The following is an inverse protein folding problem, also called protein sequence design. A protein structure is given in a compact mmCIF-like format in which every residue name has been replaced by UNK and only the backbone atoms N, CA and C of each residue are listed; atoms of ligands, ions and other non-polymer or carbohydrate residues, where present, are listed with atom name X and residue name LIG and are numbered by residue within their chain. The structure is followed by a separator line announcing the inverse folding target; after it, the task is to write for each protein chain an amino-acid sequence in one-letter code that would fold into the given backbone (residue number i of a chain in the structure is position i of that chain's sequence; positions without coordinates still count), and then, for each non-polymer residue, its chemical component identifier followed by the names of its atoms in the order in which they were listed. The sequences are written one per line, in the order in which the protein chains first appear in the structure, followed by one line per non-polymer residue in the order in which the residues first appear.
data_IF_613109531521
#
_entry.id   IF_613109531521
#
_cell.length_a   1.000
_cell.length_b   1.000
_cell.length_c   1.000
_cell.angle_alpha   90.00
_cell.angle_beta   90.00
_cell.angle_gamma   90.00
#
_symmetry.space_group_name_H-M   'P 1'
#
loop_
_entity.id
_entity.type
_entity.pdbx_description
1 polymer ?
#
# COMPACT_ATOMS: atom_id res chain seq x y z
N UNK A 1 7.25 5.16 -8.03
CA UNK A 1 8.17 5.81 -7.31
C UNK A 1 8.83 5.39 -6.06
N UNK A 2 10.13 5.84 -5.69
CA UNK A 2 10.06 5.45 -4.40
C UNK A 2 10.22 6.47 -3.37
N UNK A 3 9.68 6.46 -2.72
CA UNK A 3 8.95 6.87 -0.96
C UNK A 3 10.07 6.56 0.25
N UNK A 4 10.11 7.64 1.06
CA UNK A 4 11.08 7.62 2.05
C UNK A 4 9.59 8.55 2.88
N UNK A 5 9.22 7.31 4.17
CA UNK A 5 8.14 7.94 5.21
C UNK A 5 8.81 8.05 6.52
N UNK A 6 8.56 8.91 7.45
CA UNK A 6 8.57 8.82 8.52
C UNK A 6 6.86 9.42 9.42
N UNK A 7 6.67 8.21 10.55
CA UNK A 7 5.07 8.51 10.83
C UNK A 7 5.62 8.63 12.39
N UNK A 8 5.69 9.98 13.07
CA UNK A 8 5.51 9.81 14.67
C UNK A 8 4.32 10.03 14.91
N UNK A 9 3.86 9.29 16.14
CA UNK A 9 2.72 9.15 16.68
C UNK A 9 2.64 9.66 18.40
N UNK A 10 2.86 10.68 18.82
CA UNK A 10 2.65 11.18 20.47
C UNK A 10 1.13 10.82 21.10
N UNK A 11 1.36 10.36 22.11
CA UNK A 11 0.21 10.02 22.87
C UNK A 11 0.59 11.12 24.45
N UNK A 12 -0.68 11.76 25.22
CA UNK A 12 -0.09 12.16 26.05
C UNK A 12 -1.51 11.98 26.97
N UNK A 13 -0.75 11.37 28.48
CA UNK A 13 -2.40 11.35 29.42
C UNK A 13 -1.90 12.28 30.72
N UNK A 14 -3.35 12.65 30.95
CA UNK A 14 -3.52 13.33 32.08
C UNK A 14 -2.83 12.56 33.15
N UNK A 15 -3.02 11.40 33.63
CA UNK A 15 -2.68 10.38 34.62
C UNK A 15 -2.05 9.26 34.23
N UNK A 16 -1.33 9.05 34.97
CA UNK A 16 -0.42 7.63 34.66
C UNK A 16 -1.27 6.89 34.17
N UNK A 17 -0.76 5.80 33.33
CA UNK A 17 -1.73 4.67 32.69
C UNK A 17 -1.31 3.63 33.48
N UNK A 18 -2.46 2.58 34.61
CA UNK A 18 -2.50 1.58 34.89
C UNK A 18 -2.37 0.38 33.99
N UNK A 19 -2.70 -0.03 32.95
CA UNK A 19 -2.84 -0.73 31.69
C UNK A 19 -3.19 -0.37 30.61
N UNK A 20 -2.70 -0.45 29.60
CA UNK A 20 -3.60 -0.40 28.44
C UNK A 20 -2.53 -0.43 26.94
N UNK A 21 -3.59 -1.60 25.90
CA UNK A 21 -3.02 -2.28 24.82
C UNK A 21 -3.58 -1.10 24.09
N UNK A 22 -3.09 -1.33 23.08
CA UNK A 22 -3.08 -0.46 21.59
C UNK A 22 -3.15 -1.91 20.58
N UNK A 23 -3.73 -1.75 19.07
CA UNK A 23 -4.05 -2.32 18.06
C UNK A 23 -3.12 -1.00 17.14
N UNK A 24 -1.89 -1.38 16.22
CA UNK A 24 -1.95 -0.53 15.09
C UNK A 24 -1.37 -0.97 13.85
N UNK A 25 -2.26 -0.42 13.31
CA UNK A 25 -2.25 -0.56 11.52
C UNK A 25 -1.46 0.73 11.02
N UNK A 26 -0.18 0.75 11.42
CA UNK A 26 0.99 1.16 11.29
C UNK A 26 1.69 1.00 10.04
N UNK A 27 2.00 -0.36 9.52
CA UNK A 27 3.08 -1.31 8.95
C UNK A 27 2.01 -1.10 7.87
N UNK A 28 2.83 -0.30 6.35
CA UNK A 28 2.13 -0.20 5.04
C UNK A 28 1.76 -2.36 3.98
N UNK A 29 1.12 -2.42 3.58
CA UNK A 29 1.59 -3.72 3.07
C UNK A 29 1.67 -3.96 1.98
N UNK A 30 2.20 -4.83 1.19
CA UNK A 30 2.60 -5.22 -0.52
C UNK A 30 1.43 -5.53 -0.95
N UNK A 31 1.00 -5.17 -2.20
CA UNK A 31 0.38 -5.55 -3.43
C UNK A 31 0.37 -5.41 -4.40
N UNK A 32 0.26 -5.53 -5.31
CA UNK A 32 0.23 -5.12 -7.22
C UNK A 32 -0.02 -3.43 -6.90
N UNK A 33 1.28 -2.93 -7.58
CA UNK A 33 1.89 -1.67 -7.62
C UNK A 33 2.50 -0.94 -6.12
N UNK A 34 2.75 -1.90 -4.99
CA UNK A 34 3.06 -1.37 -3.58
C UNK A 34 3.97 -2.35 -3.20
N UNK A 35 5.79 -2.09 -3.09
CA UNK A 35 6.62 -3.13 -2.43
C UNK A 35 7.46 -2.24 -1.67
N UNK A 36 6.83 -2.92 0.00
CA UNK A 36 7.85 -2.12 0.96
C UNK A 36 9.06 -3.05 0.85
N UNK A 37 9.99 -2.21 1.29
CA UNK A 37 11.44 -2.09 1.29
C UNK A 37 12.36 -2.40 2.71
N UNK A 38 11.92 -1.83 2.82
CA UNK A 38 12.09 -1.76 4.56
C UNK A 38 11.56 -0.73 5.10
N UNK A 39 10.45 -1.21 6.75
CA UNK A 39 9.88 -0.63 7.38
C UNK A 39 10.22 -1.28 8.90
N UNK A 40 10.64 0.16 10.01
CA UNK A 40 11.19 -0.35 11.26
C UNK A 40 9.85 0.81 11.91
N UNK A 41 9.39 -0.39 13.32
CA UNK A 41 8.55 0.47 14.34
C UNK A 41 9.54 -0.08 15.15
N UNK A 42 9.32 1.77 16.46
CA UNK A 42 10.50 1.57 17.83
C UNK A 42 9.15 2.71 18.99
N UNK A 43 9.03 1.94 19.85
CA UNK A 43 8.06 2.67 20.69
C UNK A 43 9.03 3.01 22.23
N UNK A 44 8.69 3.95 22.71
CA UNK A 44 8.64 4.85 23.84
C UNK A 44 7.81 4.97 24.73
N UNK A 45 7.85 4.28 25.97
CA UNK A 45 6.96 3.96 26.84
C UNK A 45 5.72 3.26 26.50
N UNK A 46 6.18 2.42 25.63
CA UNK A 46 5.35 1.09 25.09
C UNK A 46 6.22 -0.17 24.75
N UNK A 47 5.81 -1.03 24.91
CA UNK A 47 6.52 -2.56 24.42
C UNK A 47 5.49 -3.40 23.40
N UNK A 48 6.03 -3.77 22.18
CA UNK A 48 5.42 -4.74 21.34
C UNK A 48 5.10 -6.32 22.32
N UNK A 49 3.83 -6.81 21.66
CA UNK A 49 3.28 -8.16 22.29
C UNK A 49 3.36 -9.44 21.53
N UNK A 50 2.65 -8.65 20.17
CA UNK A 50 2.24 -9.53 19.06
C UNK A 50 2.08 -8.75 17.82
N UNK A 51 2.95 -9.71 16.74
CA UNK A 51 2.38 -9.17 15.36
C UNK A 51 1.96 -9.90 14.80
N UNK A 52 0.59 -9.72 13.44
CA UNK A 52 0.21 -10.52 12.90
C UNK A 52 -0.59 -10.06 11.87
N UNK A 53 -0.94 -10.79 10.43
CA UNK A 53 -1.88 -10.06 9.24
C UNK A 53 -3.35 -10.73 10.44
N UNK A 54 -3.87 -9.65 9.87
CA UNK A 54 -5.42 -9.82 10.71
C UNK A 54 -6.89 -10.36 8.96
N UNK A 55 -7.70 -10.77 9.15
CA UNK A 55 -8.83 -11.19 8.01
C UNK A 55 -8.65 -9.66 6.83
N UNK A 56 -8.40 -8.91 6.93
CA UNK A 56 -8.16 -7.71 5.81
C UNK A 56 -6.90 -7.88 5.30
N UNK A 57 -5.90 -8.50 6.01
CA UNK A 57 -4.49 -8.85 5.02
C UNK A 57 -3.54 -7.40 5.79
N UNK A 58 -4.17 -6.63 6.39
CA UNK A 58 -3.57 -5.75 7.72
C UNK A 58 -2.44 -6.46 8.75
N UNK A 59 -0.86 -6.08 8.12
CA UNK A 59 -0.33 -6.35 9.35
C UNK A 59 -0.72 -5.16 10.72
N UNK A 60 -0.90 -6.40 11.65
CA UNK A 60 -1.67 -5.78 12.56
C UNK A 60 -0.16 -5.82 14.17
N UNK A 61 -0.19 -4.92 14.92
CA UNK A 61 0.83 -5.05 15.95
C UNK A 61 0.20 -4.35 16.88
N UNK A 62 0.43 -5.34 18.28
CA UNK A 62 -0.29 -5.24 19.75
C UNK A 62 0.85 -4.77 20.15
N UNK A 63 0.81 -3.89 21.32
CA UNK A 63 1.74 -2.81 21.90
C UNK A 63 0.95 -3.16 23.56
N UNK A 64 1.58 -2.84 24.66
CA UNK A 64 1.36 -2.58 25.74
C UNK A 64 1.94 -1.63 26.03
N UNK A 65 1.57 -0.78 26.72
CA UNK A 65 1.66 0.74 27.22
C UNK A 65 2.33 0.26 28.31
N UNK A 66 3.69 0.98 28.60
CA UNK A 66 4.31 0.76 30.18
C UNK A 66 3.50 1.18 31.22
N UNK A 67 3.22 0.83 32.74
CA UNK A 67 2.87 1.00 33.57
C UNK A 67 3.45 2.43 34.47
N UNK A 68 2.44 2.98 34.45
CA UNK A 68 3.12 4.54 35.29
C UNK A 68 3.82 5.95 34.42
N UNK A 69 3.71 5.52 33.02
CA UNK A 69 4.15 6.67 31.92
C UNK A 69 2.90 7.59 31.72
N UNK A 70 3.20 8.71 31.39
CA UNK A 70 2.19 9.59 30.98
C UNK A 70 2.28 10.10 29.48
N UNK A 71 3.69 9.66 28.74
CA UNK A 71 3.46 9.93 26.90
C UNK A 71 3.98 7.85 26.80
N UNK A 72 3.48 8.77 25.38
CA UNK A 72 3.89 7.31 24.44
C UNK A 72 4.52 7.40 23.18
N UNK A 73 5.24 7.67 22.71
CA UNK A 73 5.93 7.53 21.51
C UNK A 73 6.20 6.38 20.92
N UNK A 74 5.08 6.56 19.20
CA UNK A 74 5.13 5.47 18.65
C UNK A 74 6.12 5.67 17.52
N UNK A 75 7.32 5.61 16.52
CA UNK A 75 7.81 6.14 15.73
C UNK A 75 7.95 5.02 14.46
N UNK A 76 7.47 5.48 13.25
CA UNK A 76 7.78 4.31 12.15
C UNK A 76 8.18 5.08 10.90
N UNK A 77 9.57 4.09 10.44
CA UNK A 77 10.22 4.78 9.26
C UNK A 77 10.23 3.39 8.31
N UNK A 78 10.32 3.95 6.81
CA UNK A 78 10.98 2.74 5.81
C UNK A 78 10.54 3.65 4.20
N UNK A 79 11.27 2.55 3.86
CA UNK A 79 10.94 3.17 2.36
C UNK A 79 10.07 2.10 1.55
N UNK A 80 9.21 2.99 0.51
CA UNK A 80 8.34 1.80 -0.39
C UNK A 80 8.77 2.41 -1.27
N UNK A 81 8.23 0.96 -2.25
CA UNK A 81 7.98 1.19 -3.67
C UNK A 81 7.04 1.01 -4.19
N UNK A 82 6.16 2.50 -4.91
CA UNK A 82 4.78 2.44 -5.21
C UNK A 82 4.89 2.83 -7.14
N UNK A 83 3.77 2.25 -7.78
CA UNK A 83 3.48 2.26 -9.16
C UNK A 83 2.66 3.07 -9.53
N UNK A 84 2.45 3.65 -10.76
CA UNK A 84 1.27 4.06 -10.89
C UNK A 84 0.43 2.89 -12.19
N UNK A 85 -0.50 2.25 -11.09
CA UNK A 85 -1.59 1.32 -11.93
C UNK A 85 -2.92 1.98 -12.36
N UNK A 86 -3.30 3.52 -12.63
CA UNK A 86 -4.14 3.98 -12.26
C UNK A 86 -5.48 3.56 -11.10
N UNK A 87 -4.84 3.48 -10.51
CA UNK A 87 -5.96 3.30 -9.20
C UNK A 87 -6.29 1.49 -9.30
N UNK A 88 -5.59 1.04 -10.05
CA UNK A 88 -6.17 -0.36 -10.28
C UNK A 88 -5.38 -1.55 -9.15
N UNK A 89 -5.66 -1.84 -8.25
CA UNK A 89 -5.20 -3.05 -7.25
C UNK A 89 -4.97 -4.47 -7.64
N UNK A 90 -6.24 -4.71 -8.80
CA UNK A 90 -6.67 -6.09 -9.17
C UNK A 90 -7.09 -6.65 -8.20
N UNK A 91 -7.12 -8.19 -8.57
CA UNK A 91 -8.12 -9.10 -8.06
C UNK A 91 -8.15 -9.03 -6.41
N UNK A 92 -9.17 -9.34 -5.76
CA UNK A 92 -9.19 -9.77 -4.28
C UNK A 92 -8.24 -10.29 -3.94
N UNK A 93 -7.62 -10.38 -2.55
CA UNK A 93 -6.54 -10.98 -1.75
C UNK A 93 -7.12 -11.34 -0.32
N UNK A 94 -6.73 -11.86 0.02
CA UNK A 94 -7.19 -12.05 1.40
C UNK A 94 -8.13 -13.44 1.84
N UNK A 95 -8.62 -13.60 3.06
CA UNK A 95 -9.71 -14.52 4.03
C UNK A 95 -10.89 -14.05 3.78
N UNK A 96 -11.80 -12.88 3.67
CA UNK A 96 -12.58 -12.69 3.80
C UNK A 96 -12.99 -12.69 2.48
N UNK A 97 -14.38 -13.16 2.25
CA UNK A 97 -14.94 -12.93 1.00
C UNK A 97 -15.46 -11.61 0.30
N UNK A 98 -15.20 -11.30 -0.80
CA UNK A 98 -16.16 -10.15 -1.75
C UNK A 98 -17.26 -9.62 -0.88
N UNK A 99 -18.01 -10.74 -0.84
CA UNK A 99 -19.59 -9.75 -0.30
C UNK A 99 -19.37 -9.59 1.08
N UNK A 100 -18.17 -9.66 1.75
CA UNK A 100 -18.21 -9.10 3.22
C UNK A 100 -18.03 -7.55 3.34
N UNK A 101 -17.67 -6.93 2.02
CA UNK A 101 -17.66 -5.37 1.50
C UNK A 101 -18.82 -4.74 1.00
N UNK A 102 -20.13 -6.05 0.74
CA UNK A 102 -21.25 -5.13 0.52
C UNK A 102 -22.31 -4.79 1.45
N UNK A 103 -21.57 -5.50 2.64
CA UNK A 103 -22.21 -4.65 4.12
C UNK A 103 -22.24 -3.62 5.00
N UNK A 104 -22.99 -2.88 5.44
CA UNK A 104 -22.83 -1.67 5.70
C UNK A 104 -22.77 -1.49 7.23
N UNK A 105 -21.82 -0.82 7.79
CA UNK A 105 -21.29 -0.36 9.27
C UNK A 105 -22.14 0.32 10.03
N UNK A 106 -22.14 1.14 11.18
CA UNK A 106 -22.52 2.19 11.80
C UNK A 106 -22.26 3.64 10.60
N UNK A 107 -20.94 3.73 10.22
CA UNK A 107 -20.10 4.53 9.73
C UNK A 107 -20.22 4.94 8.25
N UNK A 108 -21.27 3.90 7.22
CA UNK A 108 -21.26 3.82 6.53
C UNK A 108 -22.72 3.15 6.29
N UNK A 109 -23.33 3.58 6.72
CA UNK A 109 -24.96 3.33 7.22
C UNK A 109 -25.90 4.26 6.35
N UNK A 110 -26.69 3.65 5.39
CA UNK A 110 -27.33 4.47 4.29
C UNK A 110 -28.82 5.11 5.25
N UNK A 111 -28.92 6.75 4.90
CA UNK A 111 -30.30 6.96 5.63
C UNK A 111 -30.78 7.49 4.32
N UNK A 112 -31.35 8.69 4.33
CA UNK A 112 -32.61 9.00 2.81
C UNK A 112 -31.70 10.02 2.04
N UNK A 113 -30.31 10.72 2.85
CA UNK A 113 -29.76 11.45 2.16
C UNK A 113 -28.93 10.49 1.19
N UNK A 114 -27.80 9.26 1.87
CA UNK A 114 -27.24 8.70 1.02
C UNK A 114 -28.06 7.84 -0.72
N UNK A 115 -29.20 7.19 0.04
CA UNK A 115 -30.41 6.57 -1.02
C UNK A 115 -30.52 7.77 -2.04
N UNK A 116 -30.91 8.88 -1.71
CA UNK A 116 -31.40 10.09 -2.92
C UNK A 116 -30.06 10.28 -3.41
N UNK A 117 -29.17 10.17 -3.15
CA UNK A 117 -27.78 10.49 -4.08
C UNK A 117 -27.34 9.16 -5.11
N UNK A 118 -27.07 7.65 -3.81
CA UNK A 118 -27.09 6.66 -4.91
C UNK A 118 -28.52 6.43 -6.08
N UNK A 119 -29.68 7.14 -5.96
CA UNK A 119 -30.61 6.84 -6.48
C UNK A 119 -31.00 7.83 -8.44
N UNK A 120 -29.35 8.53 -8.18
CA UNK A 120 -28.99 8.93 -9.17
C UNK A 120 -28.60 8.18 -10.45
N UNK A 121 -27.92 7.40 -9.96
CA UNK A 121 -27.17 5.87 -10.55
C UNK A 121 -28.06 4.66 -10.76
N UNK A 122 -27.72 4.32 -12.52
CA UNK A 122 -28.24 3.23 -12.88
C UNK A 122 -27.29 1.55 -12.19
N UNK A 123 -27.37 0.96 -11.76
CA UNK A 123 -26.85 -0.04 -11.32
C UNK A 123 -26.50 -1.15 -12.27
N UNK A 124 -27.40 -1.06 -13.08
CA UNK A 124 -27.11 -1.65 -14.93
C UNK A 124 -26.22 -1.27 -16.33
N UNK A 125 -25.43 0.25 -15.43
CA UNK A 125 -24.60 1.07 -16.60
C UNK A 125 -23.52 0.55 -15.91
N UNK A 126 -22.57 0.66 -16.82
CA UNK A 126 -20.95 0.49 -16.90
C UNK A 126 -20.61 0.81 -15.26
N UNK A 127 -19.94 -0.70 -14.46
CA UNK A 127 -19.32 -0.06 -13.05
C UNK A 127 -18.73 1.10 -12.90
N UNK A 128 -17.35 1.09 -13.87
CA UNK A 128 -16.21 1.68 -13.37
C UNK A 128 -16.75 3.35 -13.46
N UNK A 129 -17.22 3.65 -14.91
CA UNK A 129 -17.96 4.85 -14.96
C UNK A 129 -18.73 5.72 -14.26
N UNK A 130 -19.86 4.82 -13.82
CA UNK A 130 -20.56 4.72 -12.64
C UNK A 130 -19.63 5.16 -11.44
N UNK A 131 -18.96 4.76 -10.78
CA UNK A 131 -17.95 5.23 -9.56
C UNK A 131 -17.51 6.31 -9.45
N UNK A 132 -16.70 6.39 -11.16
CA UNK A 132 -16.13 7.78 -10.84
C UNK A 132 -17.23 8.52 -11.14
N UNK A 133 -18.30 9.03 -11.41
CA UNK A 133 -19.46 9.91 -11.56
C UNK A 133 -20.42 10.10 -10.11
N UNK A 134 -20.10 9.06 -9.43
CA UNK A 134 -20.68 8.77 -7.81
C UNK A 134 -19.65 9.32 -7.07
N UNK A 135 -18.05 9.32 -7.00
CA UNK A 135 -17.02 10.19 -7.01
C UNK A 135 -17.48 11.46 -6.65
N UNK A 136 -17.36 11.88 -8.55
CA UNK A 136 -17.82 13.48 -8.68
C UNK A 136 -19.21 13.86 -7.76
N UNK A 137 -20.09 12.89 -7.55
CA UNK A 137 -21.28 13.69 -7.21
C UNK A 137 -21.06 13.78 -5.43
N UNK A 138 -20.21 12.79 -4.70
CA UNK A 138 -20.16 12.46 -3.52
C UNK A 138 -19.10 14.84 -2.92
N UNK A 139 -17.96 14.47 -3.88
CA UNK A 139 -17.70 16.05 -3.30
C UNK A 139 -18.40 17.15 -3.63
N UNK A 140 -19.45 16.82 -4.81
CA UNK A 140 -19.97 18.47 -5.14
C UNK A 140 -21.38 18.09 -3.97
N UNK A 141 -21.78 17.11 -3.03
CA UNK A 141 -22.53 17.09 -2.29
C UNK A 141 -22.24 17.63 -0.92
N UNK A 142 -20.76 17.35 -0.38
CA UNK A 142 -19.92 17.48 0.76
C UNK A 142 -18.35 18.36 0.28
N UNK A 143 -18.89 19.34 0.44
CA UNK A 143 -17.51 20.01 0.78
C UNK A 143 -16.04 20.05 1.81
N UNK A 144 -15.44 19.51 0.91
CA UNK A 144 -13.81 19.35 1.64
C UNK A 144 -13.78 21.08 3.03
N UNK A 145 -13.67 20.59 4.32
CA UNK A 145 -13.29 21.43 5.07
C UNK A 145 -13.29 20.82 6.76
N UNK A 146 -12.40 20.96 6.97
CA UNK A 146 -11.13 20.58 8.65
C UNK A 146 -11.84 21.14 9.36
N UNK A 147 -12.02 20.33 10.86
CA UNK A 147 -12.50 20.84 11.66
C UNK A 147 -14.35 20.52 12.65
N UNK A 148 -15.01 20.10 11.38
CA UNK A 148 -16.44 19.76 11.39
C UNK A 148 -16.87 18.44 11.80
N UNK A 149 -16.07 17.39 11.47
CA UNK A 149 -16.34 16.53 11.85
C UNK A 149 -15.13 15.40 12.58
N UNK A 150 -15.55 14.16 12.87
CA UNK A 150 -14.56 13.64 13.40
C UNK A 150 -14.76 11.98 12.86
N UNK A 151 -13.83 11.26 13.83
CA UNK A 151 -13.59 9.43 14.02
C UNK A 151 -14.75 8.97 13.73
N UNK A 152 -16.00 9.23 14.62
CA UNK A 152 -17.74 8.70 14.73
C UNK A 152 -18.45 9.09 13.92
N UNK A 153 -17.85 10.23 13.12
CA UNK A 153 -19.38 10.81 12.42
C UNK A 153 -19.53 10.12 10.93
N UNK A 154 -21.02 9.98 11.23
CA UNK A 154 -21.51 9.00 10.21
C UNK A 154 -21.34 9.48 8.72
N UNK A 155 -21.32 9.09 7.76
CA UNK A 155 -21.74 9.33 6.48
C UNK A 155 -22.71 10.00 6.26
N UNK A 156 -24.25 9.72 6.76
CA UNK A 156 -25.62 10.05 6.65
C UNK A 156 -25.75 11.30 7.14
N UNK A 157 -24.59 11.55 8.51
CA UNK A 157 -24.64 12.70 9.11
C UNK A 157 -23.69 13.91 8.44
N UNK A 158 -22.42 13.49 8.00
CA UNK A 158 -21.50 14.44 6.81
C UNK A 158 -22.12 14.82 5.96
N UNK A 159 -23.57 13.84 5.23
CA UNK A 159 -23.98 14.40 4.01
C UNK A 159 -25.04 15.68 4.44
N UNK A 160 -25.68 15.14 5.87
CA UNK A 160 -26.27 16.02 6.04
C UNK A 160 -26.08 17.56 6.54
N UNK A 161 -24.87 17.99 6.97
CA UNK A 161 -23.93 19.11 6.84
C UNK A 161 -23.62 19.63 6.02
N UNK A 162 -22.92 18.78 4.77
CA UNK A 162 -22.69 19.34 3.66
C UNK A 162 -21.01 19.51 3.63
N UNK A 163 -20.43 19.54 4.73
CA UNK A 163 -18.78 19.60 4.79
C UNK A 163 -18.27 18.43 5.52
N UNK A 164 -17.46 17.81 5.15
CA UNK A 164 -16.49 17.08 5.69
C UNK A 164 -14.97 16.57 5.30
N UNK A 165 -14.44 15.76 5.49
CA UNK A 165 -12.98 15.24 5.55
C UNK A 165 -12.91 14.60 4.05
N UNK A 166 -11.43 13.85 4.04
CA UNK A 166 -11.24 12.35 2.94
C UNK A 166 -12.08 11.49 3.81
N UNK A 167 -11.90 11.17 5.46
CA UNK A 167 -12.53 10.13 5.81
C UNK A 167 -14.32 9.63 5.38
N UNK A 168 -15.21 11.20 5.73
CA UNK A 168 -16.68 11.38 5.19
C UNK A 168 -16.51 11.27 3.56
N UNK A 169 -15.77 11.48 3.03
CA UNK A 169 -15.94 11.42 1.44
C UNK A 169 -16.07 9.74 1.62
N UNK A 170 -14.52 9.27 1.84
CA UNK A 170 -14.70 7.80 1.52
C UNK A 170 -15.89 6.89 2.13
N UNK A 171 -16.29 7.33 3.19
CA UNK A 171 -17.18 6.35 4.31
C UNK A 171 -18.80 6.88 3.16
N UNK A 172 -19.26 7.65 2.71
CA UNK A 172 -20.43 8.13 1.79
C UNK A 172 -20.20 7.29 0.33
N UNK A 173 -18.82 7.58 -0.37
CA UNK A 173 -18.84 6.81 -1.52
C UNK A 173 -19.01 4.91 -1.29
N UNK A 174 -18.09 4.63 -0.08
CA UNK A 174 -18.74 3.13 0.15
C UNK A 174 -19.88 3.10 0.28
N UNK A 175 -20.60 3.76 1.34
CA UNK A 175 -22.33 3.08 1.37
C UNK A 175 -22.97 3.72 0.05
N UNK A 176 -22.86 4.71 -0.56
CA UNK A 176 -23.57 4.35 -1.72
C UNK A 176 -23.05 3.75 -2.90
N UNK A 177 -21.77 3.24 -3.10
CA UNK A 177 -21.39 2.32 -3.53
C UNK A 177 -21.95 0.80 -3.32
N UNK A 178 -22.17 1.15 -2.18
CA UNK A 178 -22.37 -0.70 -1.54
C UNK A 178 -23.97 -1.21 -1.55
N UNK A 179 -24.83 0.13 -1.75
CA UNK A 179 -26.31 0.77 -2.35
C UNK A 179 -26.53 0.20 -3.76
N UNK A 180 -25.51 0.74 -4.32
CA UNK A 180 -25.35 0.15 -6.06
C UNK A 180 -25.21 -1.32 -6.12
N UNK A 181 -25.14 -2.21 -5.28
CA UNK A 181 -24.82 -3.23 -5.31
C UNK A 181 -23.20 -3.57 -5.42
N UNK A 182 -22.29 -2.53 -5.41
CA UNK A 182 -21.51 -2.80 -5.37
C UNK A 182 -19.98 -2.95 -4.48
N UNK A 183 -19.68 -3.73 -3.81
CA UNK A 183 -18.75 -4.37 -3.21
C UNK A 183 -17.30 -3.24 -2.39
N UNK A 184 -17.72 -2.58 -1.59
CA UNK A 184 -16.42 -1.30 -1.47
C UNK A 184 -15.73 -1.36 0.11
N UNK A 185 -14.91 -0.71 -0.08
CA UNK A 185 -13.84 -0.94 1.28
C UNK A 185 -13.39 0.55 1.81
N UNK A 186 -13.24 0.79 2.99
CA UNK A 186 -12.18 1.65 3.16
C UNK A 186 -10.67 1.15 3.36
N UNK A 187 -9.75 2.72 3.23
CA UNK A 187 -8.43 3.08 2.73
C UNK A 187 -7.96 3.96 3.74
N UNK A 188 -6.98 3.08 4.93
CA UNK A 188 -5.90 4.00 5.16
C UNK A 188 -4.81 4.26 4.76
N UNK A 189 -3.84 5.03 4.83
CA UNK A 189 -2.42 5.42 4.34
C UNK A 189 -2.30 6.67 3.89
N UNK A 190 -0.65 6.76 3.11
CA UNK A 190 0.30 8.45 3.00
C UNK A 190 -0.26 8.57 1.65
N UNK A 191 -0.15 10.17 1.57
CA UNK A 191 -0.22 10.81 0.30
C UNK A 191 0.75 12.33 0.54
N UNK A 192 1.61 11.56 -0.68
CA UNK A 192 2.98 12.34 -0.68
C UNK A 192 2.41 13.56 -1.71
N UNK A 193 2.43 14.83 -0.91
CA UNK A 193 2.04 16.33 -1.66
C UNK A 193 3.31 16.95 -1.98
N UNK A 194 3.02 17.59 -3.49
CA UNK A 194 4.02 18.57 -3.66
C UNK A 194 3.88 19.68 -2.73
N UNK A 195 5.57 19.91 -2.42
CA UNK A 195 5.59 21.06 -1.70
C UNK A 195 5.15 20.92 -0.24
N UNK A 196 4.55 19.68 0.14
CA UNK A 196 4.01 19.53 1.77
C UNK A 196 4.67 18.64 2.01
N UNK A 197 6.00 17.91 2.40
CA UNK A 197 6.89 17.11 3.65
C UNK A 197 5.88 16.93 4.30
N UNK A 198 5.84 17.63 5.59
CA UNK A 198 5.69 17.64 6.74
C UNK A 198 3.82 17.58 6.61
N UNK A 199 2.93 16.70 6.93
CA UNK A 199 1.71 16.61 7.31
C UNK A 199 1.07 15.93 8.90
N UNK A 200 0.30 16.84 9.02
CA UNK A 200 -0.59 16.34 10.73
C UNK A 200 -1.42 15.20 10.94
N UNK A 201 -1.82 14.19 9.70
CA UNK A 201 -2.72 13.45 10.17
C UNK A 201 -2.21 12.35 8.15
N UNK A 202 -2.35 10.86 8.37
CA UNK A 202 -2.73 10.42 7.19
C UNK A 202 -3.66 10.92 6.44
N UNK A 203 -3.68 9.57 5.35
CA UNK A 203 -4.99 9.77 3.92
C UNK A 203 -5.72 8.92 3.98
N UNK A 204 -6.78 8.90 3.77
CA UNK A 204 -8.36 8.26 3.51
C UNK A 204 -8.20 7.78 2.18
N UNK A 205 -9.13 6.99 1.63
CA UNK A 205 -10.11 6.68 0.05
C UNK A 205 -10.87 5.35 0.23
N UNK A 206 -11.25 5.51 -0.91
CA UNK A 206 -12.47 3.82 -0.87
C UNK A 206 -11.79 3.66 -2.06
N UNK A 207 -11.78 1.98 -2.18
CA UNK A 207 -11.91 1.15 -3.21
C UNK A 207 -13.19 0.58 -3.50
N UNK A 208 -13.29 0.40 -4.66
CA UNK A 208 -14.41 -0.74 -5.03
C UNK A 208 -14.40 -1.83 -5.78
N UNK A 209 -14.85 -2.98 -5.90
CA UNK A 209 -14.65 -3.84 -6.84
C UNK A 209 -15.38 -4.06 -7.74
N UNK A 210 -14.71 -4.08 -8.87
CA UNK A 210 -15.37 -4.20 -10.52
C UNK A 210 -15.10 -5.37 -10.99
N UNK A 211 -16.36 -5.88 -11.45
CA UNK A 211 -15.93 -7.02 -12.14
C UNK A 211 -15.20 -7.20 -13.20
N UNK A 212 -14.34 -8.37 -13.40
CA UNK A 212 -13.40 -8.65 -14.15
C UNK A 212 -12.09 -7.51 -13.95
N UNK A 213 -11.88 -6.37 -13.11
CA UNK A 213 -10.70 -5.79 -13.06
C UNK A 213 -10.23 -5.95 -11.71
N UNK A 214 -10.98 -6.01 -10.71
CA UNK A 214 -10.28 -6.25 -9.20
C UNK A 214 -10.98 -5.09 -8.72
N UNK A 215 -10.56 -4.48 -7.19
CA UNK A 215 -9.91 -3.26 -6.85
C UNK A 215 -9.66 -2.51 -7.42
N UNK A 216 -10.57 -1.25 -7.38
CA UNK A 216 -9.83 0.26 -8.02
C UNK A 216 -10.10 1.14 -6.95
N UNK A 217 -9.15 1.92 -6.90
CA UNK A 217 -9.43 3.26 -5.80
C UNK A 217 -10.06 4.58 -5.90
N UNK A 218 -10.81 4.64 -5.43
CA UNK A 218 -10.86 6.43 -5.44
C UNK A 218 -11.00 7.20 -3.94
N UNK A 219 -9.83 8.61 -4.38
CA UNK A 219 -9.32 9.27 -3.55
C UNK A 219 -10.72 10.68 -4.05
N UNK A 220 -11.87 10.67 -3.50
CA UNK A 220 -12.90 11.68 -4.10
C UNK A 220 -12.64 12.74 -3.64
N UNK A 221 -11.68 13.23 -2.88
CA UNK A 221 -11.45 14.47 -2.16
C UNK A 221 -10.58 15.12 -3.04
N UNK A 222 -9.40 14.30 -3.79
CA UNK A 222 -8.88 15.02 -4.43
C UNK A 222 -9.26 14.61 -6.32
N UNK A 223 -10.69 13.75 -6.21
CA UNK A 223 -11.28 13.23 -7.44
C UNK A 223 -9.74 12.40 -8.98
N UNK A 224 -9.21 11.77 -7.94
CA UNK A 224 -8.24 10.67 -8.48
C UNK A 224 -8.40 9.07 -8.05
N UNK A 225 -8.05 8.87 -9.47
CA UNK A 225 -7.45 7.37 -8.81
C UNK A 225 -6.29 7.43 -8.21
N UNK A 226 -6.10 6.93 -7.23
CA UNK A 226 -4.62 6.75 -6.01
C UNK A 226 -3.79 6.62 -6.98
N UNK A 227 -2.41 7.61 -7.38
CA UNK A 227 -1.38 6.87 -8.25
C UNK A 227 0.12 6.30 -7.50
N UNK A 228 1.54 6.73 -7.80
CA UNK A 228 2.29 6.37 -7.00
C UNK A 228 2.72 6.92 -6.03
N UNK A 229 1.98 8.31 -5.85
CA UNK A 229 2.37 9.23 -4.39
C UNK A 229 1.60 8.84 -3.56
N UNK A 230 0.36 7.59 -3.64
CA UNK A 230 -0.08 6.73 -2.33
C UNK A 230 0.58 5.74 -1.89
N UNK A 231 0.31 5.43 -0.41
CA UNK A 231 0.92 4.24 0.08
C UNK A 231 -0.04 3.88 0.79
N UNK A 232 -0.77 2.75 0.65
CA UNK A 232 -1.50 1.45 1.48
C UNK A 232 -1.09 1.20 2.67
N UNK A 233 -2.07 1.43 3.44
CA UNK A 233 -1.10 0.87 4.89
C UNK A 233 -2.33 -0.01 5.81
N UNK A 234 -4.08 0.25 5.70
CA UNK A 234 -4.70 -0.51 6.14
C UNK A 234 -6.18 -0.31 4.98
N UNK A 235 -6.81 -1.54 5.39
CA UNK A 235 -7.91 -1.84 4.49
C UNK A 235 -9.15 -2.03 5.87
N UNK A 236 -10.30 -1.93 5.31
CA UNK A 236 -11.36 -2.12 6.48
C UNK A 236 -12.86 -2.23 5.54
N UNK A 237 -14.19 -2.57 6.26
CA UNK A 237 -15.05 -2.13 5.65
C UNK A 237 -15.85 -0.63 6.28
N UNK A 238 -14.79 -0.08 7.21
CA UNK A 238 -14.93 1.37 7.55
C UNK A 238 -13.35 1.52 8.21
N UNK A 239 -13.63 3.01 8.47
CA UNK A 239 -12.49 3.36 9.69
C UNK A 239 -12.00 2.66 10.95
N UNK A 240 -12.97 2.27 11.40
CA UNK A 240 -13.02 1.24 12.48
C UNK A 240 -12.11 0.18 12.58
N UNK A 241 -12.20 -0.53 11.22
CA UNK A 241 -11.42 -1.97 11.11
C UNK A 241 -9.75 -1.19 10.46
N UNK A 242 -9.56 -0.09 10.24
CA UNK A 242 -8.67 0.40 9.32
C UNK A 242 -7.84 1.46 10.43
N UNK A 243 -8.18 1.74 11.36
CA UNK A 243 -7.87 2.88 12.21
C UNK A 243 -6.37 2.63 12.30
N UNK A 244 -5.38 3.78 12.22
CA UNK A 244 -3.72 3.62 12.53
C UNK A 244 -3.48 3.41 14.05
N UNK A 245 -4.57 3.25 15.20
CA UNK A 245 -4.08 3.05 16.41
C UNK A 245 -5.34 3.24 16.98
N UNK A 246 -5.96 2.22 17.74
CA UNK A 246 -7.08 1.84 18.12
C UNK A 246 -6.54 1.08 19.56
N UNK A 247 -7.13 1.44 21.19
CA UNK A 247 -6.63 0.71 22.16
C UNK A 247 -8.21 0.71 23.12
N UNK A 248 -7.57 0.53 24.20
CA UNK A 248 -7.93 0.62 25.63
C UNK A 248 -7.22 0.83 26.56
N UNK A 249 -7.38 2.08 27.40
CA UNK A 249 -6.89 2.40 28.47
C UNK A 249 -7.60 2.15 29.71
N UNK A 250 -6.71 1.74 30.93
CA UNK A 250 -6.87 1.47 32.59
C UNK A 250 -6.93 2.67 32.93
N UNK A 251 -7.16 3.93 33.40
CA UNK A 251 -6.45 4.89 34.02
C UNK A 251 -6.00 6.11 32.97
N UNK A 252 -5.29 7.04 33.30
CA UNK A 252 -4.87 7.82 32.42
C UNK A 252 -6.58 8.78 31.54
N UNK A 253 -6.39 9.41 32.16
CA UNK A 253 -7.57 10.91 31.21
C UNK A 253 -6.64 10.99 29.93
N UNK A 254 -7.74 10.94 28.76
CA UNK A 254 -7.00 11.14 27.53
C UNK A 254 -6.60 12.98 27.04
N UNK A 255 -5.46 13.06 27.46
CA UNK A 255 -4.63 14.35 27.17
C UNK A 255 -4.35 15.32 26.00
N UNK A 256 -3.97 14.33 25.07
CA UNK A 256 -3.72 15.02 24.13
C UNK A 256 -2.91 14.02 23.02
N UNK A 257 -3.36 14.10 21.40
CA UNK A 257 -2.21 12.90 20.08
C UNK A 257 -2.16 13.95 19.64
N UNK A 258 -0.76 13.73 19.08
CA UNK A 258 -0.08 14.88 18.38
C UNK A 258 0.31 13.65 17.18
N UNK A 259 0.58 14.08 16.15
CA UNK A 259 1.34 12.68 14.91
C UNK A 259 1.74 14.18 13.81
N UNK A 260 3.11 13.64 13.61
CA UNK A 260 4.06 13.96 12.67
C UNK A 260 4.18 13.22 11.10
N UNK A 261 3.60 13.00 10.40
CA UNK A 261 4.37 12.37 9.18
C UNK A 261 4.84 13.40 8.14
N UNK A 262 6.27 12.81 7.92
CA UNK A 262 7.10 12.87 6.64
C UNK A 262 6.66 12.03 5.47
N UNK A 263 7.22 13.06 4.47
CA UNK A 263 6.82 11.69 3.20
C UNK A 263 7.76 12.48 1.82
N UNK A 264 8.67 12.07 1.50
CA UNK A 264 9.23 12.33 0.37
C UNK A 264 9.49 11.39 -0.62
N UNK A 265 10.02 11.84 -1.97
CA UNK A 265 10.58 11.16 -2.67
C UNK A 265 12.32 10.71 -2.32
N UNK A 266 12.36 9.90 -2.76
CA UNK A 266 13.72 8.76 -2.38
C UNK A 266 14.46 9.01 -4.16
N UNK A 267 15.17 9.71 -4.50
CA UNK A 267 15.80 9.57 -5.86
C UNK A 267 16.91 8.79 -5.56
N UNK A 268 16.54 7.54 -6.65
CA UNK A 268 17.41 6.22 -7.48
C UNK A 268 18.91 7.20 -7.63
N UNK A 269 20.11 6.66 -6.59
CA UNK A 269 21.37 7.05 -6.87
C UNK A 269 21.87 5.82 -8.13
N UNK A 270 21.65 6.39 -9.51
CA UNK A 270 21.97 5.56 -10.48
C UNK A 270 23.75 5.48 -10.22
N UNK A 271 23.63 3.87 -9.48
CA UNK A 271 25.07 3.59 -9.49
C UNK A 271 26.01 3.64 -11.20
N UNK A 272 26.68 5.07 -10.76
CA UNK A 272 27.44 5.24 -12.48
C UNK A 272 28.96 4.22 -12.52
N UNK A 273 28.85 3.29 -11.71
CA UNK A 273 30.04 2.08 -11.64
C UNK A 273 29.83 1.48 -12.88
N UNK A 274 28.81 1.40 -13.95
CA UNK A 274 29.05 0.37 -15.19
C UNK A 274 29.74 0.94 -16.19
N UNK A 275 30.19 2.38 -16.12
CA UNK A 275 30.83 2.80 -17.30
C UNK A 275 32.06 3.26 -17.08
N UNK A 276 32.47 2.73 -16.17
CA UNK A 276 34.26 2.99 -16.01
C UNK A 276 34.78 1.58 -16.69
N UNK A 277 34.20 0.43 -17.02
CA UNK A 277 34.59 -0.46 -16.82
C UNK A 277 35.05 -0.82 -18.35
N UNK A 278 34.59 0.21 -19.69
CA UNK A 278 34.31 -0.73 -21.35
C UNK A 278 35.20 0.32 -21.39
N UNK A 279 35.99 1.16 -21.43
CA UNK A 279 37.95 1.95 -21.47
C UNK A 279 39.02 1.55 -21.29
N UNK A 280 38.52 0.10 -20.22
CA UNK A 280 40.28 -0.34 -19.79
C UNK A 280 40.30 -1.84 -20.84
N UNK A 281 39.56 -1.98 -21.48
CA UNK A 281 39.40 -3.54 -22.15
C UNK A 281 39.67 -3.11 -23.85
N UNK A 282 40.86 -2.18 -23.80
CA UNK A 282 41.42 -1.75 -25.60
C UNK A 282 42.47 -1.72 -25.58
N UNK A 283 43.21 -2.54 -24.59
CA UNK A 283 44.95 -2.40 -25.40
C UNK A 283 45.59 -3.52 -24.32
N UNK A 284 45.51 -4.69 -24.89
CA UNK A 284 46.27 -6.12 -24.85
C UNK A 284 45.58 -7.38 -24.96
N UNK A 285 45.26 -7.67 -26.32
CA UNK A 285 44.67 -9.02 -26.55
C UNK A 285 44.95 -9.37 -28.00
N UNK A 286 46.08 -9.31 -28.68
CA UNK A 286 46.39 -9.99 -29.59
C UNK A 286 47.38 -10.88 -29.89
N UNK A 287 47.14 -12.38 -30.65
CA UNK A 287 48.52 -13.18 -30.69
C UNK A 287 48.69 -14.09 -29.46
N UNK A 288 47.62 -15.25 -29.48
CA UNK A 288 47.63 -16.36 -28.90
C UNK A 288 47.10 -17.54 -29.68
N UNK A 289 46.16 -17.44 -30.61
CA UNK A 289 45.79 -18.15 -31.63
C UNK A 289 45.41 -18.52 -32.65
N UNK A 290 47.35 -18.03 -33.30
CA UNK A 290 47.66 -18.44 -34.67
C UNK A 290 48.58 -19.38 -34.75
N UNK A 291 49.14 -19.93 -33.61
CA UNK A 291 50.38 -21.08 -33.67
C UNK A 291 50.15 -22.55 -33.30
N UNK A 292 48.70 -22.87 -32.80
CA UNK A 292 47.78 -24.06 -32.87
C UNK A 292 47.27 -25.02 -33.96
N UNK A 293 46.96 -23.55 -34.86
CA UNK A 293 46.42 -24.69 -35.94
C UNK A 293 47.49 -24.63 -37.21
N UNK A 294 48.55 -24.37 -36.76
CA UNK A 294 49.90 -25.21 -37.71
C UNK A 294 50.37 -25.85 -37.98
N UNK A 295 50.19 -26.81 -36.29
CA UNK A 295 51.15 -28.12 -36.06
C UNK A 295 49.80 -29.13 -36.32
N UNK A 296 49.03 -29.01 -36.50
CA UNK A 296 47.90 -30.11 -36.96
C UNK A 296 48.17 -30.82 -38.21
N UNK A 297 48.49 -29.48 -39.38
CA UNK A 297 48.28 -29.84 -40.79
C UNK A 297 49.75 -30.02 -41.40
N UNK A 298 50.53 -29.91 -40.34
CA UNK A 298 51.97 -30.81 -40.69
C UNK A 298 52.32 -32.35 -40.19
N UNK A 299 51.72 -32.83 -39.68
CA UNK A 299 51.22 -34.18 -38.94
C UNK A 299 50.63 -35.04 -40.06
N UNK A 300 49.69 -34.61 -40.84
CA UNK A 300 48.90 -35.65 -41.79
C UNK A 300 49.06 -36.17 -42.91
N UNK A 301 50.06 -35.33 -43.56
CA UNK A 301 51.07 -35.99 -44.69
C UNK A 301 52.43 -36.53 -44.79
N UNK A 302 52.43 -37.73 -43.57
CA UNK A 302 53.76 -37.99 -43.42
C UNK A 302 52.77 -39.84 -42.85
N UNK A 303 51.78 -39.86 -43.39
CA UNK A 303 50.98 -41.65 -43.07
C UNK A 303 50.39 -42.14 -44.31
N UNK A 304 50.72 -41.94 -45.63
CA UNK A 304 50.44 -42.64 -46.95
C UNK A 304 51.06 -43.74 -47.09
N UNK A 305 52.12 -44.24 -46.45
CA UNK A 305 52.85 -45.86 -47.16
C UNK A 305 52.06 -46.86 -46.25
N UNK A 306 51.83 -47.93 -46.94
CA UNK A 306 52.12 -49.54 -46.23
C UNK A 306 50.36 -49.92 -46.31
N UNK A 307 49.87 -50.08 -47.44
CA UNK A 307 48.16 -51.17 -47.53
C UNK A 307 47.77 -52.28 -46.13
N UNK A 308 46.64 -52.70 -46.56
CA UNK A 308 46.18 -53.46 -45.55
C UNK A 308 46.59 -55.35 -45.08
N UNK A 309 46.67 -55.01 -44.34
CA UNK A 309 46.75 -56.64 -43.91
C UNK A 309 45.53 -57.20 -42.67
N UNK A 310 44.58 -58.01 -43.41
CA UNK A 310 43.18 -58.28 -42.58
C UNK A 310 43.63 -59.12 -41.66
N UNK A 311 43.21 -59.44 -40.21
CA UNK A 311 43.29 -60.71 -39.32
C UNK A 311 42.09 -61.48 -39.64
N UNK A 312 42.12 -62.69 -39.55
CA UNK A 312 40.96 -63.18 -39.96
C UNK A 312 39.93 -63.60 -38.38
N UNK A 313 39.07 -63.69 -38.76
CA UNK A 313 37.54 -64.63 -37.93
C UNK A 313 36.66 -65.61 -38.78
N UNK A 314 36.30 -66.29 -38.15
CA UNK A 314 35.72 -67.64 -38.12
C UNK A 314 34.70 -68.57 -39.41
N UNK A 315 34.81 -69.16 -39.70
CA UNK A 315 33.71 -70.30 -39.82
C UNK A 315 34.40 -71.77 -40.27
N UNK A 316 33.18 -72.87 -40.21
CA UNK A 316 33.43 -74.30 -40.37
C UNK A 316 34.30 -74.55 -41.20
#
# INVERSE_FOLDING_TARGET
MRLAVHHRTRYSFGDPVVHALQRLHLTPKSTSGQRVLDWKMSYEGAYEQLQFDDHNMNTTVLIAIEPGVKEVVIDCEGTIETADNHGIIGRHAGHLPCWHFSGHTDLTRPGARMRALADKFDPGADTLPMLHELSAAVLDAVAYQTGRTDSATRAEEALGTGEGVCQDHAHIFIGCARLLGVPARYVSGYLMMDGQEMQDAGHAWAEAHVDGLGWVGFDVSNQICPDERYIRVATGQDYAEAAPVKGISLGGSDAGLDVELSIRRREQRQSQDGQKQIQNIGGNGMTQSQTQQRQTQQRQSQQEDLGPDTPPGPQD
#
